data_IF_892818285437
#
_entry.id   IF_892818285437
#
_cell.length_a   1.000
_cell.length_b   1.000
_cell.length_c   1.000
_cell.angle_alpha   90.00
_cell.angle_beta   90.00
_cell.angle_gamma   90.00
#
_symmetry.space_group_name_H-M   'P 1'
#
loop_
_entity.id
_entity.type
_entity.pdbx_description
1 polymer ?
#
# COMPACT_ATOMS: atom_id res chain seq x y z
N UNK A 1 26.79 -18.28 -9.73
CA UNK A 1 26.44 -17.50 -8.07
C UNK A 1 26.13 -16.36 -8.25
N UNK A 2 24.66 -16.01 -8.09
CA UNK A 2 24.17 -14.85 -8.19
C UNK A 2 25.37 -13.96 -7.08
N UNK A 3 26.08 -12.90 -7.14
CA UNK A 3 26.33 -12.05 -5.87
C UNK A 3 24.66 -11.42 -5.52
N UNK A 4 24.70 -11.63 -4.47
CA UNK A 4 23.56 -10.48 -3.65
C UNK A 4 24.32 -9.33 -3.78
N UNK A 5 23.22 -8.35 -4.24
CA UNK A 5 24.22 -7.28 -4.86
C UNK A 5 24.51 -6.74 -2.99
N UNK A 6 26.18 -6.43 -2.95
CA UNK A 6 26.32 -5.51 -1.71
C UNK A 6 25.79 -4.47 -1.24
N UNK A 7 24.63 -4.30 -2.20
CA UNK A 7 24.26 -2.57 -2.28
C UNK A 7 22.54 -2.16 -1.35
N UNK A 8 22.65 -3.41 -1.03
CA UNK A 8 21.26 -3.23 -0.34
C UNK A 8 21.53 -3.58 1.34
N UNK A 9 21.42 -2.58 1.99
CA UNK A 9 21.31 -2.51 3.30
C UNK A 9 20.42 -3.44 4.02
N UNK A 10 18.81 -3.22 3.66
CA UNK A 10 17.86 -4.33 4.20
C UNK A 10 16.90 -4.60 2.79
N UNK A 11 16.44 -5.89 3.23
CA UNK A 11 15.40 -6.37 2.13
C UNK A 11 13.98 -6.46 3.36
N UNK A 12 12.75 -6.36 2.96
CA UNK A 12 11.87 -6.66 3.70
C UNK A 12 10.52 -7.19 3.10
N UNK A 13 10.47 -8.29 3.02
CA UNK A 13 9.08 -8.74 2.89
C UNK A 13 7.80 -9.10 3.59
N UNK A 14 6.98 -8.79 2.96
CA UNK A 14 5.69 -9.10 2.96
C UNK A 14 4.67 -7.99 2.48
N UNK A 15 3.58 -7.81 2.51
CA UNK A 15 1.99 -7.08 2.37
C UNK A 15 2.55 -5.59 1.42
N UNK A 16 2.54 -5.22 0.38
CA UNK A 16 2.10 -4.39 -0.39
C UNK A 16 0.57 -3.74 -0.80
N UNK A 17 0.08 -2.88 -0.41
CA UNK A 17 -1.49 -2.71 -0.29
C UNK A 17 -2.09 -1.53 -0.57
N UNK A 18 -3.08 -0.93 -1.67
CA UNK A 18 -3.60 0.58 -1.41
C UNK A 18 -4.66 0.41 -0.28
N UNK A 19 -4.81 1.42 0.22
CA UNK A 19 -5.18 1.88 1.27
C UNK A 19 -6.44 2.85 0.35
N UNK A 20 -7.66 3.16 1.10
CA UNK A 20 -8.94 4.50 0.53
C UNK A 20 -9.37 4.65 1.95
N UNK A 21 -9.03 5.13 2.81
CA UNK A 21 -9.59 6.29 3.70
C UNK A 21 -10.61 6.76 3.58
N UNK A 22 -11.86 6.72 3.93
CA UNK A 22 -13.21 7.43 3.62
C UNK A 22 -13.23 8.01 4.98
N UNK A 23 -13.35 9.42 5.06
CA UNK A 23 -14.23 10.07 6.55
C UNK A 23 -14.23 11.44 6.53
N UNK A 24 -15.37 11.35 6.38
CA UNK A 24 -15.96 11.49 8.42
C UNK A 24 -17.33 10.03 7.82
N UNK A 25 -17.68 9.18 8.60
CA UNK A 25 -18.32 8.03 7.96
C UNK A 25 -19.02 7.38 9.17
N UNK A 26 -20.26 7.72 9.21
CA UNK A 26 -21.42 7.05 10.00
C UNK A 26 -22.00 5.98 9.60
N UNK A 27 -22.99 5.52 10.75
CA UNK A 27 -24.19 3.78 10.40
C UNK A 27 -24.77 4.27 9.21
N UNK A 28 -25.02 5.89 8.94
CA UNK A 28 -25.97 6.46 8.16
C UNK A 28 -26.06 5.93 6.89
N UNK A 29 -24.26 5.39 6.04
CA UNK A 29 -23.82 5.37 5.33
C UNK A 29 -24.98 4.14 4.55
N UNK A 30 -25.42 3.67 5.52
CA UNK A 30 -26.00 2.31 4.83
C UNK A 30 -27.44 2.60 4.31
N UNK A 31 -28.25 4.01 4.88
CA UNK A 31 -29.37 4.03 5.02
C UNK A 31 -29.68 5.40 3.26
N UNK A 32 -28.53 5.47 2.68
CA UNK A 32 -28.34 6.37 1.80
C UNK A 32 -28.08 6.00 0.84
N UNK A 33 -28.27 6.58 -1.19
CA UNK A 33 -27.76 6.10 -1.97
C UNK A 33 -26.61 6.44 -1.82
N UNK A 34 -26.29 7.69 -1.86
CA UNK A 34 -24.87 8.31 -1.68
C UNK A 34 -24.86 9.29 -0.65
N UNK A 35 -23.45 9.32 -0.18
CA UNK A 35 -22.97 9.43 1.47
C UNK A 35 -21.92 10.41 1.14
N UNK A 36 -21.70 11.80 1.18
CA UNK A 36 -20.96 12.71 0.86
C UNK A 36 -19.46 12.18 1.65
N UNK A 37 -18.38 12.52 1.85
CA UNK A 37 -17.26 12.16 2.17
C UNK A 37 -16.06 13.58 2.37
N UNK A 38 -15.36 14.04 2.87
CA UNK A 38 -14.57 15.05 2.89
C UNK A 38 -13.15 14.86 1.67
N UNK A 39 -13.18 14.01 1.34
CA UNK A 39 -12.46 13.47 0.46
C UNK A 39 -12.09 11.82 0.27
N UNK A 40 -11.79 11.32 -0.77
CA UNK A 40 -11.38 10.17 -0.98
C UNK A 40 -10.03 10.06 -1.79
N UNK A 41 -8.98 9.55 -0.82
CA UNK A 41 -7.86 9.61 -1.75
C UNK A 41 -7.70 7.81 -1.61
N UNK A 42 -6.28 7.73 -2.64
CA UNK A 42 -5.26 6.59 -2.82
C UNK A 42 -3.97 6.88 -1.92
N UNK A 43 -3.82 5.80 -0.81
CA UNK A 43 -2.55 5.93 0.01
C UNK A 43 -2.14 4.24 -0.07
N UNK A 44 -0.76 3.85 -0.04
CA UNK A 44 -0.45 2.85 0.22
C UNK A 44 -0.41 2.33 1.69
N UNK A 45 -0.71 0.92 1.45
CA UNK A 45 -0.47 0.10 2.71
C UNK A 45 0.09 -1.23 2.94
N UNK A 46 0.02 -1.49 3.96
CA UNK A 46 0.69 -2.91 4.01
C UNK A 46 1.92 -2.57 5.19
N UNK A 47 1.98 -3.14 6.12
CA UNK A 47 3.26 -3.44 7.52
C UNK A 47 4.71 -3.22 6.47
N UNK A 48 5.14 -4.19 5.41
CA UNK A 48 6.76 -4.28 4.47
C UNK A 48 6.85 -3.05 3.57
N UNK A 49 5.45 -2.54 3.40
CA UNK A 49 5.69 -1.38 1.96
C UNK A 49 5.62 -0.02 3.12
N UNK A 50 5.29 -0.10 3.99
CA UNK A 50 5.32 1.15 4.76
C UNK A 50 6.79 0.94 5.31
N UNK A 51 7.04 0.19 5.79
CA UNK A 51 8.26 0.09 6.29
C UNK A 51 9.64 -0.10 5.40
N UNK A 52 9.50 -0.48 4.66
CA UNK A 52 10.27 -0.04 3.15
C UNK A 52 9.95 1.17 2.79
N UNK A 53 9.41 2.37 3.13
CA UNK A 53 9.23 3.47 2.79
C UNK A 53 10.05 4.26 3.71
N UNK A 54 9.62 4.13 5.11
CA UNK A 54 10.47 4.99 5.69
C UNK A 54 11.79 4.53 6.16
N UNK A 55 12.02 3.50 5.88
CA UNK A 55 13.66 2.78 6.07
C UNK A 55 14.31 3.78 4.47
N UNK A 56 13.96 3.84 3.73
CA UNK A 56 14.25 4.17 2.56
C UNK A 56 14.80 5.59 2.43
N UNK A 57 13.55 6.23 3.23
CA UNK A 57 13.64 7.76 3.75
C UNK A 57 14.70 8.67 4.56
N UNK A 58 14.65 7.15 5.32
CA UNK A 58 16.16 7.51 6.54
C UNK A 58 17.27 7.92 5.73
N UNK A 59 17.47 7.08 4.55
CA UNK A 59 18.74 7.12 3.73
C UNK A 59 19.43 5.51 3.76
N UNK A 60 18.43 4.74 3.63
CA UNK A 60 19.35 3.30 3.22
C UNK A 60 18.72 2.54 2.45
N UNK A 61 19.30 1.65 1.90
CA UNK A 61 19.27 1.12 0.50
C UNK A 61 18.21 -0.48 0.72
N UNK A 62 17.20 0.13 0.51
CA UNK A 62 16.03 -1.09 0.37
C UNK A 62 14.93 -1.72 -0.39
N UNK A 63 15.13 -3.17 -0.42
CA UNK A 63 14.44 -3.72 -1.20
C UNK A 63 13.33 -4.50 -1.07
N UNK A 64 11.79 -4.77 -1.60
CA UNK A 64 10.78 -4.77 -0.89
C UNK A 64 10.51 -6.64 -1.60
N UNK A 65 10.53 -6.87 -1.06
CA UNK A 65 10.16 -8.78 -1.84
C UNK A 65 8.13 -8.74 -1.35
N UNK A 66 7.58 -9.01 -2.44
CA UNK A 66 6.19 -8.36 -2.18
C UNK A 66 5.58 -9.34 -3.87
N UNK A 67 3.95 -9.50 -3.15
CA UNK A 67 3.42 -10.23 -4.76
C UNK A 67 2.45 -9.26 -5.04
N UNK A 68 2.14 -8.76 -5.92
CA UNK A 68 0.85 -7.89 -6.71
C UNK A 68 0.40 -8.44 -7.99
N UNK A 69 -1.01 -7.85 -7.81
CA UNK A 69 -1.86 -8.00 -9.20
C UNK A 69 -1.05 -6.96 -10.38
N UNK A 70 -1.20 -7.21 -11.55
CA UNK A 70 -1.56 -7.02 -12.79
C UNK A 70 -2.14 -5.68 -13.10
N UNK A 71 -2.58 -4.78 -12.28
CA UNK A 71 -4.12 -3.66 -11.82
C UNK A 71 -3.25 -2.44 -11.85
N UNK A 72 -4.46 -1.83 -11.79
CA UNK A 72 -4.03 -0.08 -11.51
C UNK A 72 -3.40 -0.20 -9.80
N UNK A 73 -4.01 -0.98 -8.70
CA UNK A 73 -3.60 -0.55 -7.62
C UNK A 73 -1.87 -1.00 -7.26
N UNK A 74 -1.93 -1.95 -8.01
CA UNK A 74 -0.57 -2.90 -8.51
C UNK A 74 0.65 -1.35 -9.04
N UNK A 75 0.19 -0.90 -9.87
CA UNK A 75 0.62 0.19 -11.06
C UNK A 75 1.55 1.38 -9.77
N UNK A 76 -0.16 1.54 -8.89
CA UNK A 76 0.32 2.73 -7.42
C UNK A 76 0.64 1.89 -6.88
N UNK A 77 1.43 0.92 -6.54
CA UNK A 77 2.44 0.34 -5.38
C UNK A 77 3.45 0.70 -5.94
N UNK A 78 4.04 0.58 -7.65
CA UNK A 78 5.19 0.40 -8.18
C UNK A 78 5.60 1.86 -8.21
N UNK A 79 4.57 2.23 -8.75
CA UNK A 79 4.89 4.36 -8.83
C UNK A 79 5.24 4.38 -7.78
N UNK A 80 4.61 4.66 -6.22
CA UNK A 80 5.46 4.78 -5.52
C UNK A 80 6.72 4.22 -4.86
N UNK A 81 7.22 3.04 -5.30
CA UNK A 81 8.37 2.60 -4.57
C UNK A 81 9.26 3.07 -5.71
N UNK A 82 9.30 3.63 -6.93
CA UNK A 82 9.98 4.09 -7.85
C UNK A 82 10.09 5.35 -7.03
N UNK A 83 9.19 6.46 -6.92
CA UNK A 83 9.51 8.19 -6.40
C UNK A 83 10.36 8.03 -4.98
N UNK A 84 9.93 6.65 -4.30
CA UNK A 84 10.30 6.55 -3.00
C UNK A 84 12.29 6.58 -2.82
N UNK A 85 12.49 5.31 -3.97
CA UNK A 85 14.01 4.68 -4.01
C UNK A 85 13.89 3.52 -3.68
N UNK A 86 13.11 2.89 -3.62
CA UNK A 86 12.68 1.35 -2.86
C UNK A 86 13.38 0.78 -4.34
N UNK A 87 13.86 -0.59 -4.27
CA UNK A 87 14.19 -1.43 -5.57
C UNK A 87 12.75 -2.57 -5.48
N UNK A 88 12.40 -2.40 -6.74
CA UNK A 88 11.18 -2.79 -7.04
C UNK A 88 11.70 -4.13 -7.55
N UNK A 89 12.65 -5.02 -8.05
CA UNK A 89 13.54 -5.82 -8.24
C UNK A 89 12.87 -7.30 -7.79
N UNK A 90 12.47 -7.24 -6.96
CA UNK A 90 11.71 -8.75 -6.21
C UNK A 90 10.50 -8.45 -5.71
N UNK A 91 9.52 -7.50 -6.63
CA UNK A 91 8.07 -7.26 -6.31
C UNK A 91 7.88 -8.50 -7.34
N UNK A 92 7.27 -9.32 -7.59
CA UNK A 92 6.61 -10.39 -8.68
C UNK A 92 5.21 -9.74 -8.62
N UNK A 93 4.82 -9.42 -10.23
CA UNK A 93 3.55 -8.75 -10.73
C UNK A 93 2.98 -10.08 -11.26
N UNK A 94 2.19 -10.56 -10.60
CA UNK A 94 1.00 -12.04 -11.20
C UNK A 94 0.00 -11.87 -11.33
N UNK A 95 -0.76 -12.27 -12.52
CA UNK A 95 -1.92 -11.97 -13.36
C UNK A 95 -2.90 -12.52 -13.20
N UNK A 96 -2.45 -13.37 -11.63
CA UNK A 96 -3.10 -14.72 -11.14
C UNK A 96 -4.16 -14.31 -9.93
N UNK A 97 -3.53 -12.94 -9.49
CA UNK A 97 -4.33 -12.44 -8.45
C UNK A 97 -4.48 -10.58 -8.22
N UNK A 98 -5.33 -10.23 -7.77
CA UNK A 98 -5.60 -8.72 -7.81
C UNK A 98 -4.75 -8.31 -6.36
N UNK A 99 -4.14 -6.78 -7.16
CA UNK A 99 -3.62 -6.00 -5.90
C UNK A 99 -5.02 -6.22 -4.38
N UNK A 100 -3.97 -6.28 -3.16
CA UNK A 100 -4.79 -5.80 -1.80
C UNK A 100 -5.69 -4.72 -1.78
N UNK A 101 -6.56 -3.82 -2.12
CA UNK A 101 -6.99 -3.08 -1.15
C UNK A 101 -8.06 -3.02 -0.19
N UNK A 102 -7.56 -2.40 0.63
CA UNK A 102 -8.69 -1.97 1.99
C UNK A 102 -9.43 -0.60 1.69
N UNK A 103 -10.34 -0.53 2.19
CA UNK A 103 -11.61 0.25 2.52
C UNK A 103 -11.48 0.69 3.81
N UNK A 104 -11.04 2.09 4.25
CA UNK A 104 -11.03 2.34 5.51
C UNK A 104 -12.22 3.13 5.76
N UNK A 105 -13.56 2.82 7.00
CA UNK A 105 -14.64 3.32 7.28
C UNK A 105 -13.88 4.22 8.12
N UNK A 106 -13.74 5.52 8.80
CA UNK A 106 -13.43 6.20 9.49
C UNK A 106 -14.43 7.34 10.09
N UNK A 107 -14.58 6.93 11.11
CA UNK A 107 -15.85 7.77 12.00
C UNK A 107 -14.77 9.11 12.66
N UNK A 108 -16.27 10.31 12.94
CA UNK A 108 -15.68 11.17 13.68
C UNK A 108 -14.51 11.15 14.54
N UNK A 109 -14.71 10.35 15.18
CA UNK A 109 -13.63 10.19 16.81
C UNK A 109 -12.53 9.50 16.31
N UNK A 110 -12.56 8.99 15.07
CA UNK A 110 -11.32 8.20 14.69
C UNK A 110 -11.00 6.98 14.44
N UNK A 111 -11.94 6.25 15.03
CA UNK A 111 -12.56 4.76 15.00
C UNK A 111 -12.69 4.41 13.86
N UNK A 112 -12.44 3.34 13.37
CA UNK A 112 -11.82 2.73 11.65
C UNK A 112 -12.41 1.41 11.70
N UNK A 113 -13.06 1.40 10.75
CA UNK A 113 -13.50 -0.70 10.26
C UNK A 113 -13.01 -0.52 8.33
N UNK A 114 -12.24 -1.87 8.63
CA UNK A 114 -11.38 -1.99 7.51
C UNK A 114 -12.87 -2.91 6.78
N UNK A 115 -12.88 -2.55 5.54
CA UNK A 115 -13.39 -3.76 4.45
C UNK A 115 -11.99 -3.82 3.30
N UNK A 116 -11.43 -5.34 3.39
CA UNK A 116 -10.60 -6.19 3.06
C UNK A 116 -10.72 -6.87 1.88
#
# INVERSE_FOLDING_TARGET
MNKVSKDLDVMIIGAAIVDLPLRPVSKEVFDVVSYPVDGIAMTIGGDALNESTIITRLGHKVALMSCIGVDVAGAFVLSHCERTGIDTKYIKQDPAIDTSINVGLVAADGERTFIT
#
